data_IF_294535303386
#
_entry.id   IF_294535303386
#
_cell.length_a   1.000
_cell.length_b   1.000
_cell.length_c   1.000
_cell.angle_alpha   90.00
_cell.angle_beta   90.00
_cell.angle_gamma   90.00
#
_symmetry.space_group_name_H-M   'P 1'
#
loop_
_entity.id
_entity.type
_entity.pdbx_description
1 polymer ?
#
# COMPACT_ATOMS: atom_id res chain seq x y z
N UNK A 1 22.43 4.39 -1.99
CA UNK A 1 21.64 3.41 -2.64
C UNK A 1 22.73 2.73 -3.90
N UNK A 2 22.00 1.75 -3.96
CA UNK A 2 22.11 0.63 -4.92
C UNK A 2 21.17 0.65 -6.49
N UNK A 3 21.58 1.03 -7.29
CA UNK A 3 20.54 1.09 -8.69
C UNK A 3 19.51 0.19 -8.50
N UNK A 4 18.79 0.46 -8.96
CA UNK A 4 17.61 -0.95 -8.96
C UNK A 4 17.94 -1.72 -9.89
N UNK A 5 18.31 -1.63 -10.91
CA UNK A 5 19.04 -2.75 -11.36
C UNK A 5 19.98 -3.95 -11.22
N UNK A 6 20.05 -3.25 -9.48
CA UNK A 6 21.19 -4.85 -8.98
C UNK A 6 20.23 -5.02 -7.93
N UNK A 7 19.13 -5.03 -8.09
CA UNK A 7 18.28 -5.64 -7.21
C UNK A 7 18.14 -7.43 -7.49
N UNK A 8 18.75 -8.23 -6.34
CA UNK A 8 18.73 -9.67 -7.21
C UNK A 8 18.38 -10.36 -6.20
N UNK A 9 17.94 -9.79 -4.73
CA UNK A 9 17.25 -11.03 -3.91
C UNK A 9 15.72 -10.35 -3.11
N UNK A 10 15.22 -11.53 -2.48
CA UNK A 10 14.00 -11.41 -2.00
C UNK A 10 14.09 -10.32 -0.40
N UNK A 11 13.09 -10.15 -0.24
CA UNK A 11 13.07 -10.01 1.59
C UNK A 11 13.56 -10.80 2.10
N UNK A 12 14.26 -10.39 3.44
CA UNK A 12 14.54 -11.14 4.63
C UNK A 12 14.32 -10.17 5.67
N UNK A 13 14.27 -10.81 6.71
CA UNK A 13 14.57 -10.02 7.89
C UNK A 13 15.48 -9.26 8.38
N UNK A 14 16.61 -9.43 8.20
CA UNK A 14 17.38 -9.03 8.47
C UNK A 14 17.66 -7.18 7.74
N UNK A 15 16.72 -7.37 6.12
CA UNK A 15 16.36 -6.47 5.69
C UNK A 15 15.34 -5.36 6.39
N UNK A 16 14.14 -6.05 6.92
CA UNK A 16 13.37 -5.76 7.19
C UNK A 16 13.73 -4.44 8.56
N UNK A 17 14.76 -5.27 9.20
CA UNK A 17 15.36 -4.91 10.28
C UNK A 17 15.53 -3.39 10.07
N UNK A 18 16.59 -3.35 9.11
CA UNK A 18 17.34 -2.70 8.30
C UNK A 18 16.61 -1.27 7.81
N UNK A 19 15.04 -1.60 7.62
CA UNK A 19 14.13 -0.21 7.14
C UNK A 19 13.40 -0.03 8.61
N UNK A 20 13.25 -0.77 9.71
CA UNK A 20 12.85 -0.34 10.75
C UNK A 20 13.75 0.23 11.52
N UNK A 21 15.04 0.28 11.69
CA UNK A 21 16.37 1.09 11.89
C UNK A 21 15.62 2.34 11.57
N UNK A 22 15.93 2.47 10.20
CA UNK A 22 16.35 3.97 9.79
C UNK A 22 14.93 4.92 10.43
N UNK A 23 13.53 4.15 9.83
CA UNK A 23 12.33 4.72 10.72
C UNK A 23 12.35 5.38 12.30
N UNK A 24 12.97 4.40 13.01
CA UNK A 24 13.40 4.51 14.03
C UNK A 24 14.54 5.98 14.63
N UNK A 25 15.51 5.85 13.71
CA UNK A 25 16.73 7.23 13.98
C UNK A 25 15.89 8.19 13.48
N UNK A 26 15.19 8.21 12.39
CA UNK A 26 14.44 9.31 12.29
C UNK A 26 12.81 9.89 13.30
N UNK A 27 13.12 8.99 14.12
CA UNK A 27 11.97 8.99 15.07
C UNK A 27 10.39 8.89 14.71
N UNK A 28 10.39 8.54 13.88
CA UNK A 28 8.88 7.25 13.36
C UNK A 28 7.90 7.07 14.38
N UNK A 29 6.80 7.65 14.62
CA UNK A 29 5.90 7.41 15.69
C UNK A 29 5.17 5.41 15.12
N UNK A 30 5.03 5.16 16.15
CA UNK A 30 4.21 3.44 15.90
C UNK A 30 2.53 4.20 15.53
N UNK A 31 2.13 3.30 14.36
CA UNK A 31 0.86 3.67 14.03
C UNK A 31 -0.02 2.64 15.61
N UNK A 32 -0.85 3.49 16.22
CA UNK A 32 -1.29 2.69 17.31
C UNK A 32 -2.91 2.26 17.53
N UNK A 33 -3.56 3.40 16.11
CA UNK A 33 -5.43 3.55 15.92
C UNK A 33 -5.51 3.48 14.67
N UNK A 34 -6.73 2.81 14.00
CA UNK A 34 -6.97 2.84 12.89
C UNK A 34 -8.45 3.01 12.65
N UNK A 35 -8.65 4.38 12.41
CA UNK A 35 -10.27 5.10 11.93
C UNK A 35 -11.07 3.64 11.00
N UNK A 36 -11.78 3.22 11.61
CA UNK A 36 -12.80 2.41 11.14
C UNK A 36 -13.57 2.96 9.88
N UNK A 37 -13.95 1.99 8.82
CA UNK A 37 -14.89 3.12 8.11
C UNK A 37 -15.98 2.25 8.58
N UNK A 38 -16.65 2.86 9.40
CA UNK A 38 -17.96 2.46 9.78
C UNK A 38 -18.74 4.13 10.02
N UNK A 39 -20.40 4.06 9.89
CA UNK A 39 -21.18 5.02 10.13
C UNK A 39 -20.59 5.98 11.15
N UNK A 40 -20.21 4.97 11.65
CA UNK A 40 -20.42 5.38 13.50
C UNK A 40 -18.65 6.23 13.76
N UNK A 41 -17.94 6.36 12.71
CA UNK A 41 -16.32 6.86 13.02
C UNK A 41 -15.68 6.31 14.08
N UNK A 42 -15.99 4.98 14.46
CA UNK A 42 -15.74 4.28 15.25
C UNK A 42 -13.88 4.05 15.43
N UNK A 43 -13.26 4.52 15.90
CA UNK A 43 -11.37 4.84 16.45
C UNK A 43 -11.44 3.32 16.83
N UNK A 44 -10.50 2.17 16.52
CA UNK A 44 -10.06 1.31 16.92
C UNK A 44 -8.49 1.24 17.49
N UNK A 45 -7.92 0.65 18.07
CA UNK A 45 -6.95 0.81 19.07
C UNK A 45 -6.07 -0.49 18.64
N UNK A 46 -5.09 -0.49 17.92
CA UNK A 46 -4.36 -1.73 17.38
C UNK A 46 -2.89 -1.60 18.26
N UNK A 47 -2.40 -2.71 18.03
CA UNK A 47 -1.09 -3.04 18.97
C UNK A 47 0.02 -2.25 17.99
N UNK A 48 0.75 -1.30 18.70
CA UNK A 48 1.94 -0.65 17.88
C UNK A 48 2.44 -1.03 17.28
N UNK A 49 2.78 -0.41 16.01
CA UNK A 49 3.83 -0.58 15.03
C UNK A 49 4.16 0.10 13.26
N UNK A 50 4.55 -0.07 12.75
CA UNK A 50 4.94 0.10 11.27
C UNK A 50 3.86 -0.29 10.61
N UNK A 51 3.67 -0.03 10.03
CA UNK A 51 2.71 -0.55 8.43
C UNK A 51 3.54 -0.88 7.42
N UNK A 52 3.54 -1.88 6.66
CA UNK A 52 4.10 -2.65 5.68
C UNK A 52 3.42 -2.51 4.55
N UNK A 53 3.22 -1.70 2.97
CA UNK A 53 2.39 -1.87 2.07
C UNK A 53 3.39 -2.74 0.87
N UNK A 54 3.08 -3.72 0.06
CA UNK A 54 3.29 -4.22 -0.60
C UNK A 54 2.23 -4.81 -1.88
N UNK A 55 2.72 -5.78 -3.14
CA UNK A 55 2.18 -6.32 -3.68
C UNK A 55 1.68 -8.05 -3.39
N UNK A 56 0.82 -8.70 -3.51
CA UNK A 56 0.82 -10.01 -3.44
C UNK A 56 1.14 -10.74 -4.08
N UNK A 57 2.45 -11.00 -5.13
CA UNK A 57 2.97 -11.41 -5.37
C UNK A 57 4.55 -11.50 -4.17
N UNK A 58 4.30 -10.53 -3.24
CA UNK A 58 5.39 -11.21 -2.38
C UNK A 58 4.77 -11.80 -1.07
N UNK A 59 3.45 -12.40 -1.27
CA UNK A 59 2.76 -12.62 -0.23
C UNK A 59 3.97 -13.89 0.50
N UNK A 60 4.43 -15.19 -0.34
CA UNK A 60 5.14 -16.28 -0.38
C UNK A 60 5.88 -15.97 0.47
N UNK A 61 6.89 -14.96 0.27
CA UNK A 61 8.58 -14.25 0.90
C UNK A 61 8.17 -13.73 2.27
N UNK A 62 7.09 -13.34 2.39
CA UNK A 62 6.68 -12.37 3.68
C UNK A 62 6.13 -13.54 4.58
N UNK A 63 5.18 -14.51 4.41
CA UNK A 63 5.19 -15.47 4.84
C UNK A 63 6.42 -16.91 5.42
N UNK A 64 7.36 -16.27 4.12
CA UNK A 64 8.50 -17.22 4.99
C UNK A 64 9.77 -16.34 6.02
N UNK A 65 9.13 -15.31 6.51
CA UNK A 65 9.88 -14.35 7.36
C UNK A 65 10.05 -15.13 8.78
N UNK A 66 11.28 -15.62 9.37
CA UNK A 66 11.28 -15.44 10.79
C UNK A 66 10.78 -14.96 11.88
N UNK A 67 9.31 -15.11 12.34
CA UNK A 67 8.86 -14.79 13.31
C UNK A 67 7.66 -13.86 12.63
N UNK A 68 7.17 -14.95 11.67
CA UNK A 68 6.08 -14.39 10.47
C UNK A 68 4.53 -14.57 11.52
N UNK A 69 3.64 -13.83 12.24
CA UNK A 69 2.31 -14.34 12.40
C UNK A 69 1.70 -14.23 11.73
N UNK A 70 1.09 -15.14 11.32
CA UNK A 70 -0.03 -14.72 10.85
C UNK A 70 -1.93 -14.00 11.16
N UNK A 71 -2.67 -13.63 10.55
CA UNK A 71 -3.76 -13.09 11.11
C UNK A 71 -4.34 -14.20 11.74
N UNK A 72 -4.44 -15.19 11.50
CA UNK A 72 -5.21 -16.12 11.68
C UNK A 72 -5.24 -16.47 13.35
N UNK A 73 -3.46 -16.25 13.15
CA UNK A 73 -2.81 -16.57 15.01
C UNK A 73 -3.36 -15.19 15.94
N UNK A 74 -3.59 -13.98 15.84
CA UNK A 74 -3.75 -12.99 16.70
C UNK A 74 -4.59 -12.80 17.86
N UNK A 75 -5.11 -13.56 17.93
CA UNK A 75 -6.39 -13.96 18.53
C UNK A 75 -6.92 -12.94 19.18
N UNK A 76 -7.03 -12.22 20.61
CA UNK A 76 -7.28 -10.87 20.38
C UNK A 76 -6.91 -9.72 20.08
N UNK A 77 -5.86 -9.41 19.12
CA UNK A 77 -5.24 -8.40 18.08
C UNK A 77 -6.67 -7.87 17.04
N UNK A 78 -6.66 -7.11 16.86
CA UNK A 78 -7.67 -6.75 15.52
C UNK A 78 -6.71 -6.32 14.48
N UNK A 79 -7.24 -6.36 13.30
CA UNK A 79 -6.49 -6.28 11.72
C UNK A 79 -6.36 -4.89 11.71
N UNK A 80 -5.91 -4.63 10.78
CA UNK A 80 -5.93 -2.84 10.58
C UNK A 80 -6.89 -2.88 9.35
N UNK A 81 -6.89 -3.83 8.28
CA UNK A 81 -7.57 -3.95 7.17
C UNK A 81 -7.79 -5.27 6.77
N UNK A 82 -8.71 -5.68 5.63
CA UNK A 82 -9.34 -6.98 5.26
C UNK A 82 -8.14 -7.68 4.77
N UNK A 83 -6.72 -6.79 3.99
CA UNK A 83 -5.73 -7.33 3.27
C UNK A 83 -4.43 -7.77 3.98
N UNK A 84 -4.91 -7.17 5.36
CA UNK A 84 -3.68 -7.60 6.27
C UNK A 84 -3.15 -9.04 6.12
N UNK A 85 -1.88 -9.31 6.09
CA UNK A 85 -1.39 -10.74 5.49
C UNK A 85 -0.99 -11.30 7.12
N UNK A 86 -0.20 -10.84 8.38
CA UNK A 86 0.36 -10.65 9.09
C UNK A 86 1.08 -9.77 9.89
N UNK A 87 2.07 -10.06 10.68
CA UNK A 87 3.19 -9.39 11.14
C UNK A 87 3.92 -10.28 11.83
N UNK A 88 5.51 -9.32 11.26
CA UNK A 88 6.50 -9.73 11.86
C UNK A 88 7.39 -8.88 12.89
N UNK A 89 7.82 -8.78 13.54
CA UNK A 89 8.54 -8.31 14.84
C UNK A 89 7.33 -6.96 15.05
N UNK A 90 8.08 -5.76 14.64
CA UNK A 90 7.02 -4.32 14.93
C UNK A 90 6.40 -4.07 13.82
N UNK A 91 6.51 -5.17 12.49
CA UNK A 91 5.42 -4.09 11.14
C UNK A 91 4.05 -5.22 11.14
N UNK A 92 3.34 -4.99 10.71
CA UNK A 92 2.59 -5.06 9.70
C UNK A 92 2.10 -5.36 8.79
N UNK A 93 2.10 -6.35 7.93
CA UNK A 93 1.89 -6.63 5.99
C UNK A 93 0.54 -6.36 5.52
N UNK A 94 0.53 -5.32 4.49
CA UNK A 94 -0.49 -5.07 3.90
C UNK A 94 -0.40 -5.50 2.64
N UNK A 95 -0.95 -6.25 2.07
CA UNK A 95 -0.82 -6.72 0.56
C UNK A 95 -1.74 -6.44 -0.09
N UNK A 96 -1.67 -5.78 -1.61
CA UNK A 96 -2.49 -5.66 -2.49
C UNK A 96 -1.96 -5.95 -3.88
N UNK A 97 -2.57 -6.29 -4.81
CA UNK A 97 -2.77 -6.21 -6.08
C UNK A 97 -2.11 -4.72 -7.04
N UNK A 98 -2.99 -3.52 -6.49
CA UNK A 98 -2.46 -2.48 -6.86
C UNK A 98 -1.22 -1.77 -6.83
N UNK A 99 -0.06 -2.72 -5.87
CA UNK A 99 1.18 -2.56 -6.38
C UNK A 99 1.87 -2.69 -7.37
N UNK A 100 1.93 -2.75 -8.51
CA UNK A 100 2.17 -2.92 -9.89
C UNK A 100 3.85 -3.06 -9.65
N UNK A 101 4.48 -4.46 -9.73
CA UNK A 101 6.06 -4.16 -10.01
C UNK A 101 6.90 -3.63 -11.08
N UNK A 102 8.25 -2.39 -11.00
CA UNK A 102 8.52 -1.85 -12.09
C UNK A 102 9.15 -3.73 -13.01
N UNK A 103 8.37 -4.15 -13.91
CA UNK A 103 8.82 -5.41 -15.03
C UNK A 103 9.97 -5.13 -15.36
N UNK A 104 10.84 -6.06 -15.56
CA UNK A 104 12.54 -6.24 -15.71
C UNK A 104 13.47 -5.05 -15.61
N UNK A 105 13.32 -4.48 -13.87
CA UNK A 105 14.47 -3.39 -13.31
C UNK A 105 15.11 -3.60 -12.93
N UNK A 106 14.79 -5.08 -12.71
CA UNK A 106 16.46 -5.70 -11.26
C UNK A 106 17.57 -6.18 -12.40
N UNK A 107 18.35 -7.32 -11.67
CA UNK A 107 19.41 -8.12 -12.00
C UNK A 107 19.31 -9.02 -13.17
N UNK A 108 19.83 -9.42 -13.49
CA UNK A 108 19.55 -10.76 -14.96
C UNK A 108 18.58 -12.06 -13.84
N UNK A 109 17.81 -12.58 -14.38
CA UNK A 109 16.99 -13.61 -13.99
C UNK A 109 17.59 -15.06 -14.19
N UNK A 110 17.66 -15.56 -12.77
CA UNK A 110 18.35 -16.87 -13.05
C UNK A 110 17.14 -17.76 -12.32
N UNK A 111 15.91 -17.63 -12.70
CA UNK A 111 14.82 -18.59 -12.78
C UNK A 111 14.45 -18.74 -11.51
N UNK A 112 14.78 -17.75 -10.45
CA UNK A 112 14.49 -18.04 -8.80
C UNK A 112 13.09 -16.89 -8.85
N UNK A 113 13.32 -16.46 -9.57
CA UNK A 113 12.35 -15.02 -9.15
C UNK A 113 11.72 -14.62 -10.35
N UNK A 114 10.20 -14.24 -9.75
CA UNK A 114 9.59 -13.65 -11.05
C UNK A 114 9.43 -12.28 -12.06
N UNK A 115 9.78 -13.00 -13.28
CA UNK A 115 9.97 -11.60 -14.14
C UNK A 115 8.88 -11.93 -14.78
N UNK A 116 7.86 -10.69 -15.64
CA UNK A 116 6.67 -10.04 -16.48
C UNK A 116 7.28 -10.41 -17.92
N UNK A 117 8.22 -10.72 -18.10
CA UNK A 117 8.51 -10.43 -19.63
C UNK A 117 9.03 -11.59 -20.01
N UNK A 118 8.86 -11.89 -21.39
CA UNK A 118 9.47 -13.56 -22.12
C UNK A 118 10.84 -13.39 -21.78
N UNK A 119 10.93 -14.61 -21.48
CA UNK A 119 12.41 -15.45 -21.19
C UNK A 119 13.66 -14.90 -20.94
N UNK A 120 13.59 -13.87 -21.26
CA UNK A 120 14.81 -13.00 -21.15
C UNK A 120 15.83 -12.10 -20.42
N UNK A 121 14.47 -11.68 -19.55
CA UNK A 121 14.31 -10.44 -19.38
C UNK A 121 14.92 -10.16 -17.74
N UNK A 122 15.06 -9.17 -16.97
CA UNK A 122 15.76 -8.75 -15.85
C UNK A 122 14.45 -9.00 -14.44
N UNK A 123 14.91 -9.17 -13.92
CA UNK A 123 13.58 -9.29 -12.81
C UNK A 123 13.15 -8.38 -12.09
N UNK A 124 12.05 -8.95 -11.95
CA UNK A 124 11.01 -7.64 -11.66
C UNK A 124 11.08 -7.02 -10.04
N UNK A 125 10.99 -5.85 -10.04
CA UNK A 125 11.22 -5.14 -8.66
C UNK A 125 9.80 -4.70 -8.14
N UNK A 126 9.47 -5.23 -6.79
CA UNK A 126 8.42 -5.23 -6.20
C UNK A 126 9.14 -3.83 -4.87
N UNK A 127 8.32 -2.77 -4.81
CA UNK A 127 8.27 -1.64 -3.88
C UNK A 127 7.56 -2.32 -2.23
N UNK A 128 8.28 -1.95 -1.80
CA UNK A 128 8.03 -2.38 0.02
C UNK A 128 7.96 -0.68 0.45
N UNK A 129 6.67 -0.46 0.73
CA UNK A 129 7.04 1.09 1.28
C UNK A 129 6.67 0.83 3.21
N UNK A 130 7.09 0.97 3.48
CA UNK A 130 6.88 1.16 5.50
C UNK A 130 7.22 2.64 5.28
N UNK A 131 5.99 2.65 6.27
CA UNK A 131 5.57 3.67 7.32
C UNK A 131 4.80 4.04 8.49
N UNK A 132 5.23 4.85 9.12
CA UNK A 132 4.98 5.75 10.77
C UNK A 132 3.71 5.99 10.74
N UNK A 133 2.76 6.56 11.78
CA UNK A 133 1.90 7.11 11.65
C UNK A 133 2.45 8.80 11.28
N UNK A 134 1.47 9.68 10.79
CA UNK A 134 0.91 11.06 10.08
C UNK A 134 2.72 11.29 8.98
N UNK A 135 3.06 9.77 8.28
CA UNK A 135 4.32 9.66 7.15
C UNK A 135 3.51 10.52 5.91
N UNK A 136 2.71 9.97 5.75
CA UNK A 136 1.68 10.71 4.55
C UNK A 136 -0.14 11.34 4.86
N UNK A 137 -0.36 12.21 4.44
CA UNK A 137 -1.74 12.65 4.75
C UNK A 137 -2.60 12.97 3.28
N UNK A 138 -3.37 13.08 3.21
CA UNK A 138 -4.82 13.64 2.24
C UNK A 138 -5.71 14.57 2.55
N UNK A 139 -5.76 15.67 1.76
CA UNK A 139 -6.60 16.70 2.08
C UNK A 139 -7.40 16.54 0.72
N UNK A 140 -8.79 16.81 1.12
CA UNK A 140 -10.06 17.20 0.44
C UNK A 140 -10.23 18.59 0.19
N UNK A 141 -10.71 19.23 -0.99
CA UNK A 141 -10.94 20.96 -0.84
C UNK A 141 -12.41 21.25 -0.77
N UNK A 142 -11.96 22.29 -0.18
CA UNK A 142 -13.39 22.77 0.80
C UNK A 142 -14.03 22.06 2.01
N UNK A 143 -12.97 21.19 3.00
CA UNK A 143 -13.53 20.32 3.75
C UNK A 143 -14.85 18.99 2.79
N UNK A 144 -14.62 19.01 2.10
CA UNK A 144 -15.37 18.03 1.56
C UNK A 144 -14.72 16.82 0.86
N UNK A 145 -15.14 15.81 1.88
CA UNK A 145 -14.40 14.19 1.00
C UNK A 145 -15.72 14.12 0.59
N UNK A 146 -16.63 15.24 0.11
CA UNK A 146 -17.39 14.68 -0.67
C UNK A 146 -17.79 14.79 -2.05
N UNK A 147 -18.18 13.51 -2.39
CA UNK A 147 -18.68 13.50 -4.15
C UNK A 147 -19.74 14.20 -4.26
N UNK A 148 -19.05 15.70 -4.81
CA UNK A 148 -20.46 16.80 -4.94
C UNK A 148 -20.92 16.33 -6.23
N UNK A 149 -22.00 15.68 -6.14
CA UNK A 149 -23.24 14.78 -7.05
C UNK A 149 -23.95 15.94 -8.08
N UNK A 150 -23.63 15.80 -9.07
CA UNK A 150 -24.58 17.09 -10.25
C UNK A 150 -25.95 15.90 -10.81
N UNK A 151 -27.11 16.03 -10.15
CA UNK A 151 -27.55 15.67 -11.39
C UNK A 151 -28.17 16.63 -12.32
N UNK A 152 -28.54 16.42 -13.52
CA UNK A 152 -29.17 17.12 -14.38
C UNK A 152 -30.28 16.40 -14.95
N UNK A 153 -31.64 17.02 -14.57
CA UNK A 153 -32.88 16.06 -14.99
C UNK A 153 -33.25 16.55 -16.79
N UNK A 154 -33.54 15.37 -17.23
CA UNK A 154 -33.77 14.57 -18.53
C UNK A 154 -34.60 16.51 -19.18
N UNK A 155 -34.07 16.93 -19.88
CA UNK A 155 -34.73 18.61 -20.62
C UNK A 155 -34.93 18.36 -21.94
N UNK A 156 -36.00 19.17 -22.86
CA UNK A 156 -35.36 18.90 -24.29
C UNK A 156 -34.81 20.06 -24.75
N UNK A 157 -33.36 19.50 -25.78
CA UNK A 157 -32.57 20.37 -26.12
C UNK A 157 -32.51 20.24 -27.66
N UNK A 158 -31.31 20.87 -28.31
CA UNK A 158 -31.54 20.62 -29.57
C UNK A 158 -30.81 19.04 -29.91
N UNK A 159 -29.92 18.95 -28.80
CA UNK A 159 -29.26 17.23 -29.46
C UNK A 159 -30.19 15.82 -29.05
N UNK A 160 -30.82 16.43 -28.04
CA UNK A 160 -32.59 15.72 -27.24
C UNK A 160 -33.57 16.31 -27.56
N UNK A 161 -34.50 16.66 -28.71
CA UNK A 161 -36.01 17.17 -28.87
C UNK A 161 -36.86 16.49 -27.71
N UNK A 162 -36.96 14.87 -27.52
CA UNK A 162 -37.52 14.72 -26.62
C UNK A 162 -37.02 14.63 -25.14
N UNK A 163 -36.42 15.17 -25.00
CA UNK A 163 -35.67 15.42 -23.57
C UNK A 163 -35.44 13.59 -22.30
N UNK A 164 -35.30 12.90 -23.18
CA UNK A 164 -34.97 11.96 -22.29
C UNK A 164 -33.97 11.59 -21.81
N UNK A 165 -32.80 12.04 -21.77
CA UNK A 165 -31.76 12.06 -21.48
C UNK A 165 -31.23 13.28 -20.15
N UNK A 166 -31.30 12.19 -19.35
CA UNK A 166 -30.71 12.83 -18.22
C UNK A 166 -29.06 12.86 -17.81
N UNK A 167 -28.03 13.06 -17.03
CA UNK A 167 -26.81 12.94 -16.72
C UNK A 167 -26.61 13.17 -14.83
N UNK A 168 -25.72 12.09 -14.91
CA UNK A 168 -25.30 11.90 -13.47
C UNK A 168 -23.99 12.72 -13.56
N UNK A 169 -23.42 13.65 -13.00
CA UNK A 169 -21.70 13.62 -12.38
C UNK A 169 -21.43 13.84 -11.08
N UNK A 170 -20.46 13.35 -10.93
CA UNK A 170 -19.69 13.15 -10.02
C UNK A 170 -18.43 13.41 -9.94
N UNK A 171 -18.11 14.40 -9.28
CA UNK A 171 -16.71 15.22 -8.84
C UNK A 171 -16.10 15.37 -7.52
N UNK A 172 -15.28 14.64 -7.42
CA UNK A 172 -14.32 14.79 -5.69
C UNK A 172 -12.93 15.50 -6.07
N UNK A 173 -12.47 16.19 -5.19
CA UNK A 173 -11.11 16.99 -5.34
C UNK A 173 -10.44 16.40 -4.16
N UNK A 174 -9.37 16.23 -4.42
CA UNK A 174 -8.36 15.97 -3.11
C UNK A 174 -6.40 15.75 -3.56
N UNK A 175 -5.68 15.56 -2.80
CA UNK A 175 -4.38 15.94 -3.19
C UNK A 175 -4.13 14.60 -1.69
N UNK A 176 -3.08 14.09 -2.52
CA UNK A 176 -2.19 13.02 -1.65
C UNK A 176 -0.75 14.08 -1.41
N UNK A 177 -0.28 13.90 0.12
CA UNK A 177 1.13 14.97 -0.03
C UNK A 177 1.60 13.74 1.01
N UNK A 178 3.73 13.41 1.02
CA UNK A 178 3.97 13.10 1.72
C UNK A 178 4.47 14.12 3.05
N UNK A 179 4.08 14.25 3.81
CA UNK A 179 4.58 14.70 5.37
C UNK A 179 5.48 14.81 6.28
N UNK A 180 5.82 13.78 6.12
CA UNK A 180 7.24 13.57 6.84
C UNK A 180 8.27 12.33 6.08
N UNK A 181 8.97 12.87 5.45
CA UNK A 181 10.22 11.94 4.22
C UNK A 181 11.05 11.49 4.98
N UNK A 182 11.19 11.34 6.35
CA UNK A 182 11.64 10.54 7.16
C UNK A 182 11.34 9.35 7.67
N UNK A 183 9.94 9.53 7.67
CA UNK A 183 8.79 8.48 8.38
C UNK A 183 8.25 7.72 7.39
N UNK A 184 8.43 7.21 5.90
CA UNK A 184 8.10 6.36 4.85
C UNK A 184 10.05 6.01 4.54
N UNK A 185 9.92 4.25 4.81
CA UNK A 185 10.94 3.83 3.45
C UNK A 185 10.42 2.82 2.95
N UNK A 186 11.25 3.30 1.56
CA UNK A 186 10.99 2.58 0.07
C UNK A 186 12.02 1.24 0.07
N UNK A 187 11.63 0.30 0.71
CA UNK A 187 12.38 -1.10 -0.26
C UNK A 187 12.00 -2.05 -1.28
N UNK A 188 12.99 -2.23 -1.71
CA UNK A 188 12.63 -2.59 -3.17
C UNK A 188 13.62 -3.93 -3.57
N UNK A 189 12.90 -4.95 -3.78
CA UNK A 189 12.90 -6.45 -3.73
C UNK A 189 12.08 -6.93 -4.58
N UNK A 190 12.45 -8.22 -4.93
CA UNK A 190 12.64 -9.34 -6.01
C UNK A 190 11.22 -10.21 -5.47
N UNK A 191 10.44 -10.89 -6.12
CA UNK A 191 9.85 -11.78 -4.91
C UNK A 191 9.84 -13.27 -5.87
N UNK A 192 10.15 -13.94 -4.83
CA UNK A 192 10.30 -15.73 -5.74
C UNK A 192 8.92 -16.04 -6.48
N UNK A 193 9.30 -17.02 -7.31
CA UNK A 193 8.27 -17.40 -8.19
C UNK A 193 7.86 -18.83 -7.40
#
# INVERSE_FOLDING_TARGET
GTARASVASAISIGKQRAMVRTLKAQRARFITEVLASTPNYETRNIEPGFVAVCSSDMDGDIRSLSGFVPVAEYGKRKTICDFELGSVDDVRYITHPIFSPWLNGGAANNATFLCGGASTGAIDVYPVLMFGEEAFGHTALRDMWALDLKHSPPKASDSDPAGQRGSLAATSWYRCGILNQGWIVRGEFAATA
#
